data_IF_678315196602
#
_entry.id   IF_678315196602
#
_cell.length_a   1.000
_cell.length_b   1.000
_cell.length_c   1.000
_cell.angle_alpha   90.00
_cell.angle_beta   90.00
_cell.angle_gamma   90.00
#
_symmetry.space_group_name_H-M   'P 1'
#
loop_
_entity.id
_entity.type
_entity.pdbx_description
1 polymer ?
#
# COMPACT_ATOMS: atom_id res chain seq x y z
N UNK A 1 -18.98 2.89 4.39
CA UNK A 1 -18.18 3.79 4.83
C UNK A 1 -16.61 3.74 4.61
N UNK A 2 -15.83 4.58 4.31
CA UNK A 2 -14.59 3.86 3.56
C UNK A 2 -13.70 4.69 5.07
N UNK A 3 -14.05 4.06 6.11
CA UNK A 3 -12.78 4.08 7.26
C UNK A 3 -13.12 2.85 8.09
N UNK A 4 -11.59 2.14 8.13
CA UNK A 4 -11.39 1.51 9.10
C UNK A 4 -11.80 1.97 10.52
N UNK A 5 -12.78 1.24 11.07
CA UNK A 5 -13.37 1.69 12.62
C UNK A 5 -12.61 1.44 13.87
N UNK A 6 -11.14 1.51 13.20
CA UNK A 6 -10.47 1.11 14.39
C UNK A 6 -8.61 1.96 14.39
N UNK A 7 -7.51 0.99 15.08
CA UNK A 7 -6.64 1.80 15.15
C UNK A 7 -5.85 1.14 14.12
N UNK A 8 -5.36 2.69 12.58
CA UNK A 8 -5.23 2.31 11.61
C UNK A 8 -3.52 1.58 11.43
N UNK A 9 -3.46 0.29 11.42
CA UNK A 9 -2.13 0.26 10.71
C UNK A 9 -1.48 0.37 9.58
N UNK A 10 -0.70 1.17 9.27
CA UNK A 10 -0.44 1.69 7.65
C UNK A 10 1.05 1.29 8.07
N UNK A 11 1.37 0.19 7.08
CA UNK A 11 2.62 -0.23 6.16
C UNK A 11 3.23 0.78 4.89
N UNK A 12 4.67 0.61 4.44
CA UNK A 12 4.80 1.35 3.33
C UNK A 12 5.97 -0.11 2.92
N UNK A 13 5.44 -0.45 1.51
CA UNK A 13 6.43 -1.35 0.76
C UNK A 13 7.58 -0.57 0.28
N UNK A 14 8.40 -0.94 0.92
CA UNK A 14 9.95 -0.10 0.84
C UNK A 14 10.10 -0.47 -1.02
N UNK A 15 10.08 -1.62 -1.39
CA UNK A 15 10.40 -1.86 -2.82
C UNK A 15 9.32 -1.47 -3.66
N UNK A 16 9.61 -1.10 -5.12
CA UNK A 16 8.56 -0.66 -5.95
C UNK A 16 7.70 -1.93 -6.58
N UNK A 17 6.52 -1.69 -7.05
CA UNK A 17 5.69 -2.70 -7.45
C UNK A 17 5.23 -2.20 -8.74
N UNK A 18 4.86 -3.55 -9.51
CA UNK A 18 4.47 -3.63 -10.99
C UNK A 18 2.84 -2.64 -10.74
N UNK A 19 3.20 -1.57 -11.57
CA UNK A 19 1.19 -0.89 -11.17
C UNK A 19 0.71 -1.04 -12.00
N UNK A 20 0.80 -2.41 -13.17
CA UNK A 20 -0.44 -3.06 -13.79
C UNK A 20 -1.04 -3.28 -12.82
N UNK A 21 -0.50 -4.48 -11.72
CA UNK A 21 -1.73 -5.08 -10.53
C UNK A 21 -2.61 -4.44 -9.81
N UNK A 22 -4.07 -4.61 -10.43
CA UNK A 22 -5.37 -3.83 -9.93
C UNK A 22 -5.48 -4.32 -8.63
N UNK A 23 -6.69 -4.36 -8.07
CA UNK A 23 -7.14 -4.73 -6.49
C UNK A 23 -6.40 -6.69 -6.14
N UNK A 24 -6.35 -7.33 -6.97
CA UNK A 24 -5.90 -8.96 -6.74
C UNK A 24 -4.91 -9.04 -6.98
N UNK A 25 -4.11 -8.57 -7.70
CA UNK A 25 -3.17 -8.41 -8.17
C UNK A 25 -1.63 -7.83 -6.54
N UNK A 26 -2.67 -6.59 -6.63
CA UNK A 26 -1.84 -6.62 -4.94
C UNK A 26 -2.18 -6.66 -3.42
N UNK A 27 -3.77 -7.68 -3.51
CA UNK A 27 -3.76 -8.20 -2.59
C UNK A 27 -2.87 -9.94 -2.57
N UNK A 28 -3.01 -10.31 -3.45
CA UNK A 28 -2.02 -11.21 -3.55
C UNK A 28 -0.49 -11.12 -3.63
N UNK A 29 0.07 -10.32 -3.94
CA UNK A 29 1.24 -9.87 -3.26
C UNK A 29 1.40 -9.45 -2.07
N UNK A 30 0.70 -9.04 -1.27
CA UNK A 30 0.69 -9.15 0.18
C UNK A 30 0.65 -10.23 1.01
N UNK A 31 0.01 -11.28 0.57
CA UNK A 31 -0.65 -12.55 1.26
C UNK A 31 1.03 -13.40 1.04
N UNK A 32 1.46 -13.08 -0.09
CA UNK A 32 2.57 -14.46 -0.58
C UNK A 32 3.87 -14.04 -0.65
N UNK A 33 3.74 -12.35 -0.54
CA UNK A 33 5.49 -12.09 -0.65
C UNK A 33 5.63 -11.50 0.51
N UNK A 34 4.62 -10.83 1.62
CA UNK A 34 4.95 -9.77 3.39
C UNK A 34 4.33 -10.10 4.09
N UNK A 35 3.54 -11.61 3.98
CA UNK A 35 2.46 -12.49 4.87
C UNK A 35 1.83 -11.51 5.85
N UNK A 36 0.90 -10.89 4.84
CA UNK A 36 -0.17 -9.42 5.46
C UNK A 36 -1.31 -10.41 4.71
N UNK A 37 -2.27 -10.66 5.45
CA UNK A 37 -4.07 -10.23 5.26
C UNK A 37 -4.28 -8.96 4.41
N UNK A 38 -4.58 -9.20 3.67
CA UNK A 38 -5.31 -7.91 2.91
C UNK A 38 -6.55 -7.39 3.48
N UNK A 39 -7.80 -8.32 3.92
CA UNK A 39 -8.67 -8.26 4.64
C UNK A 39 -9.01 -7.89 6.21
N UNK A 40 -7.45 -7.81 6.54
CA UNK A 40 -7.54 -7.32 7.90
C UNK A 40 -7.77 -5.40 7.56
N UNK A 41 -7.77 -4.83 8.69
CA UNK A 41 -8.17 -3.19 8.52
C UNK A 41 -6.29 -2.71 8.38
N UNK A 42 -5.46 -3.19 8.34
CA UNK A 42 -4.31 -2.83 7.34
C UNK A 42 -4.63 -2.16 6.04
N UNK A 43 -3.98 -0.96 6.29
CA UNK A 43 -3.65 0.16 4.96
C UNK A 43 -1.84 0.16 5.04
N UNK A 44 -2.05 -0.63 3.37
CA UNK A 44 -0.56 -0.55 2.54
C UNK A 44 0.03 0.14 1.78
N UNK A 45 0.53 0.80 1.50
CA UNK A 45 1.04 1.88 0.72
C UNK A 45 2.20 1.34 -0.51
N UNK A 46 2.23 1.30 -1.36
CA UNK A 46 3.20 0.87 -2.69
C UNK A 46 3.08 2.08 -3.48
N UNK A 47 4.68 1.77 -4.33
CA UNK A 47 4.88 3.24 -5.30
C UNK A 47 5.49 2.45 -6.15
N UNK A 48 5.05 3.06 -7.59
CA UNK A 48 6.03 2.80 -8.48
C UNK A 48 7.35 2.69 -9.09
N UNK A 49 7.86 2.27 -9.82
CA UNK A 49 9.19 1.83 -10.28
C UNK A 49 10.25 3.48 -9.93
N UNK A 50 9.12 4.47 -10.98
CA UNK A 50 9.17 5.57 -11.88
C UNK A 50 9.35 6.75 -10.47
N UNK A 51 8.15 6.75 -8.70
CA UNK A 51 8.55 7.23 -8.21
C UNK A 51 7.30 8.22 -8.05
N UNK A 52 6.77 8.38 -9.29
CA UNK A 52 6.18 8.94 -9.68
C UNK A 52 4.43 8.96 -9.17
N UNK A 53 4.07 7.73 -8.53
CA UNK A 53 2.63 7.17 -8.82
C UNK A 53 3.05 6.12 -7.06
N UNK A 54 1.26 5.97 -6.30
CA UNK A 54 1.21 5.74 -5.63
C UNK A 54 -0.14 4.87 -5.68
N UNK A 55 -0.22 3.65 -4.71
CA UNK A 55 -1.44 2.81 -4.52
C UNK A 55 -1.61 2.46 -2.85
N UNK A 56 -2.80 2.75 -2.94
CA UNK A 56 -2.89 2.66 -1.20
C UNK A 56 -4.13 1.37 -1.32
N UNK A 57 -3.85 0.02 -0.77
CA UNK A 57 -4.76 -0.82 -0.69
C UNK A 57 -5.02 -0.87 0.49
N UNK A 58 -6.44 -0.85 1.02
CA UNK A 58 -7.05 -1.38 2.08
C UNK A 58 -8.30 -1.98 2.00
N UNK A 59 -8.91 -3.03 2.80
CA UNK A 59 -10.33 -3.36 3.19
C UNK A 59 -11.46 -2.51 3.88
N UNK A 60 -12.27 -2.30 3.60
CA UNK A 60 -13.43 -1.67 4.39
C UNK A 60 -14.74 -2.25 5.01
N UNK A 61 -14.05 -3.57 5.42
CA UNK A 61 -14.92 -4.37 5.87
C UNK A 61 -16.61 -4.97 4.58
N UNK A 62 -16.34 -4.50 3.32
CA UNK A 62 -17.19 -4.96 2.43
C UNK A 62 -16.48 -5.33 1.19
N UNK A 63 -15.01 -4.28 1.10
CA UNK A 63 -14.79 -4.37 -0.55
C UNK A 63 -13.08 -4.03 0.03
N UNK A 64 -12.43 -4.64 -0.79
CA UNK A 64 -10.89 -4.01 -1.28
C UNK A 64 -11.58 -2.62 -1.86
N UNK A 65 -10.46 -1.74 -1.32
CA UNK A 65 -10.10 -0.41 -1.61
C UNK A 65 -8.99 0.37 -2.42
N UNK A 66 -9.08 0.66 -3.82
CA UNK A 66 -7.94 1.18 -3.74
C UNK A 66 -7.62 2.52 -4.16
N UNK A 67 -6.89 3.56 -3.84
CA UNK A 67 -6.61 4.43 -3.98
C UNK A 67 -5.60 4.87 -4.91
N UNK A 68 -5.86 5.50 -6.04
CA UNK A 68 -4.45 5.47 -7.13
C UNK A 68 -3.97 7.46 -7.14
N UNK A 69 -2.68 7.54 -6.95
CA UNK A 69 -2.29 9.17 -6.78
C UNK A 69 -1.34 9.42 -8.09
N UNK A 70 -1.58 9.99 -8.81
CA UNK A 70 -0.08 10.42 -9.78
C UNK A 70 0.32 11.96 -9.55
N UNK A 71 1.50 12.28 -9.26
CA UNK A 71 2.41 13.55 -9.42
C UNK A 71 2.24 13.82 -10.81
N UNK A 72 1.90 15.39 -11.24
CA UNK A 72 1.86 16.16 -11.87
C UNK A 72 3.50 15.87 -12.53
N UNK A 73 4.52 16.56 -11.64
CA UNK A 73 5.86 16.53 -10.92
C UNK A 73 6.44 16.00 -10.28
N UNK A 74 7.39 15.63 -10.10
CA UNK A 74 8.59 14.83 -9.47
C UNK A 74 8.25 13.81 -8.78
N UNK A 75 8.65 13.32 -7.49
CA UNK A 75 8.65 12.02 -7.09
C UNK A 75 8.02 11.90 -5.60
N UNK A 76 7.19 11.28 -4.79
CA UNK A 76 7.00 10.85 -3.86
C UNK A 76 8.10 10.73 -2.90
N UNK A 77 8.36 11.22 -1.85
CA UNK A 77 9.54 10.72 -0.32
C UNK A 77 9.05 9.69 -0.17
N UNK A 78 10.23 9.13 -0.50
CA UNK A 78 10.34 7.17 -0.22
C UNK A 78 10.92 6.84 0.78
N UNK A 79 10.86 6.04 1.84
CA UNK A 79 12.10 5.50 2.62
C UNK A 79 13.02 4.51 1.87
N UNK A 80 14.74 4.49 2.03
CA UNK A 80 14.97 4.03 1.35
C UNK A 80 14.65 2.42 0.92
N UNK A 81 15.07 1.85 -0.06
CA UNK A 81 14.91 0.41 -0.51
C UNK A 81 15.53 -0.50 0.62
N UNK A 82 14.32 -1.24 1.17
CA UNK A 82 14.86 -2.44 2.55
C UNK A 82 14.43 -3.78 2.05
N UNK A 83 14.74 -4.78 1.91
CA UNK A 83 13.92 -6.52 2.01
C UNK A 83 12.35 -5.61 3.41
N UNK A 84 11.89 -5.43 2.54
CA UNK A 84 10.34 -5.73 3.62
C UNK A 84 9.05 -4.51 3.66
N UNK A 85 8.90 -4.46 4.83
CA UNK A 85 7.30 -3.36 5.13
C UNK A 85 8.73 -1.95 6.21
N UNK A 86 8.20 -1.07 5.70
CA UNK A 86 8.49 -0.56 6.63
C UNK A 86 7.10 0.13 7.79
N UNK A 87 6.38 0.51 8.80
CA UNK A 87 5.70 0.61 9.10
C UNK A 87 5.49 1.82 10.00
N UNK A 88 4.79 2.76 9.49
CA UNK A 88 4.41 3.92 10.31
C UNK A 88 3.82 3.70 11.71
N UNK A 89 4.60 4.33 12.46
CA UNK A 89 3.84 5.01 13.57
C UNK A 89 3.00 6.38 13.89
N UNK A 90 2.67 6.53 15.17
CA UNK A 90 2.58 8.08 14.99
C UNK A 90 3.66 8.55 15.89
N UNK A 91 4.42 9.45 15.62
CA UNK A 91 5.55 10.20 16.04
C UNK A 91 5.57 10.64 17.99
#
# INVERSE_FOLDING_TARGET
>A
MIYPSQAVRIVIATKPVDFRKGHDGLAALLERELDLDPHSGIIVVFRAKRGDRIKVLLWDGSGLVLCYKRLGQGKFAWPKVQDGLMRLSKG
#
